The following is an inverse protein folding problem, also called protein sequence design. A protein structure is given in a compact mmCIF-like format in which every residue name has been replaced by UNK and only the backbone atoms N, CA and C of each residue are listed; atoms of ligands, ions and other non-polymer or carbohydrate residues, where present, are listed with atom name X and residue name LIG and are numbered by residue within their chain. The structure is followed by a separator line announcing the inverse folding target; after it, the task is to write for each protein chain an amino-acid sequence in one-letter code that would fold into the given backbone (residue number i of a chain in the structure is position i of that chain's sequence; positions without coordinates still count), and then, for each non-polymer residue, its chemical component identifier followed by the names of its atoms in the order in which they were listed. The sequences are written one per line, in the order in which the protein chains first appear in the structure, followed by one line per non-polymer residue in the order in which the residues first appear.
data_IF_173927974626
#
_entry.id   IF_173927974626
#
_cell.length_a   1.000
_cell.length_b   1.000
_cell.length_c   1.000
_cell.angle_alpha   90.00
_cell.angle_beta   90.00
_cell.angle_gamma   90.00
#
_symmetry.space_group_name_H-M   'P 1'
#
loop_
_entity.id
_entity.type
_entity.pdbx_description
1 polymer ?
#
# COMPACT_ATOMS: atom_id res chain seq x y z
N UNK A 1 -1.02 -1.28 22.45
CA UNK A 1 -0.94 -2.14 23.58
C UNK A 1 -2.00 -1.35 24.82
N UNK A 2 -2.33 -2.25 25.64
CA UNK A 2 -3.23 -1.72 26.48
C UNK A 2 -2.34 -1.72 27.81
N UNK A 3 -2.52 -0.98 28.57
CA UNK A 3 -1.71 -0.63 29.88
C UNK A 3 -2.60 -0.42 30.62
N UNK A 4 -2.71 -1.13 32.07
CA UNK A 4 -3.70 -1.55 32.91
C UNK A 4 -2.59 -1.48 34.32
N UNK A 5 -3.35 -0.44 35.04
CA UNK A 5 -3.03 -0.30 36.20
C UNK A 5 -3.88 -0.20 37.29
N UNK A 6 -3.64 -0.20 38.35
CA UNK A 6 -4.77 -1.09 39.95
C UNK A 6 -4.45 0.66 40.95
N UNK A 7 -5.27 1.31 40.78
CA UNK A 7 -5.50 2.16 42.16
C UNK A 7 -5.67 1.46 43.22
N UNK A 8 -5.21 2.85 44.50
CA UNK A 8 -5.06 1.60 45.58
C UNK A 8 -6.09 1.32 46.29
N UNK A 9 -7.63 1.07 45.52
CA UNK A 9 -8.76 0.71 45.88
C UNK A 9 -9.05 -0.60 44.85
N UNK A 10 -7.98 -1.21 44.33
CA UNK A 10 -8.11 -1.97 43.28
C UNK A 10 -8.61 -1.93 41.79
N UNK A 11 -9.52 -0.55 41.64
CA UNK A 11 -10.34 -0.42 40.47
C UNK A 11 -8.95 -0.25 39.45
N UNK A 12 -9.14 -1.27 38.16
CA UNK A 12 -8.08 -1.24 37.19
C UNK A 12 -8.73 -0.03 36.10
N UNK A 13 -7.40 1.05 36.14
CA UNK A 13 -7.72 1.95 35.29
C UNK A 13 -6.64 0.99 33.98
N UNK A 14 -7.78 1.58 32.75
CA UNK A 14 -7.37 0.88 31.43
C UNK A 14 -6.87 2.38 30.44
N UNK A 15 -5.72 2.14 29.83
CA UNK A 15 -5.04 3.38 29.07
C UNK A 15 -4.47 2.80 27.74
N UNK A 16 -4.21 3.86 27.14
CA UNK A 16 -3.33 3.06 25.63
C UNK A 16 -2.17 3.53 25.30
N UNK A 17 -1.04 2.44 25.16
CA UNK A 17 0.40 2.84 24.98
C UNK A 17 0.21 2.48 23.54
N UNK A 18 0.66 3.87 22.76
CA UNK A 18 1.05 3.73 21.64
C UNK A 18 2.28 2.50 21.04
N UNK A 19 1.95 2.03 19.75
CA UNK A 19 2.64 0.61 19.24
C UNK A 19 4.31 1.09 18.71
N UNK A 20 4.64 2.92 18.49
CA UNK A 20 5.84 3.52 18.06
C UNK A 20 6.48 3.90 19.41
N UNK A 21 5.79 3.85 20.50
CA UNK A 21 6.76 3.78 21.43
C UNK A 21 6.89 2.96 22.25
N UNK A 22 6.39 1.65 22.38
CA UNK A 22 6.28 0.37 23.16
C UNK A 22 6.50 -0.40 22.17
N UNK A 23 7.93 -1.49 22.89
CA UNK A 23 8.19 -2.24 22.10
C UNK A 23 8.32 -3.72 23.37
N UNK A 24 8.39 -5.08 22.80
CA UNK A 24 8.52 -6.23 23.80
C UNK A 24 9.62 -6.17 23.75
N UNK A 25 9.91 -6.19 25.72
CA UNK A 25 11.37 -6.15 25.98
C UNK A 25 12.19 -7.97 25.44
N UNK A 26 13.61 -7.75 25.44
CA UNK A 26 14.12 -9.54 25.38
C UNK A 26 13.35 -10.19 26.38
N UNK A 27 12.96 -11.33 25.77
CA UNK A 27 12.40 -12.44 26.91
C UNK A 27 13.58 -13.76 27.49
N UNK A 28 13.67 -13.23 28.57
CA UNK A 28 14.32 -13.73 29.29
C UNK A 28 14.77 -15.61 28.88
N UNK A 29 13.45 -16.30 28.95
CA UNK A 29 13.84 -17.64 28.41
C UNK A 29 12.40 -17.83 27.31
N UNK A 30 12.56 -18.60 26.30
CA UNK A 30 11.23 -19.29 25.68
C UNK A 30 10.83 -18.02 24.93
N UNK A 31 9.40 -18.51 24.30
CA UNK A 31 8.37 -17.51 23.43
C UNK A 31 7.58 -16.96 24.01
N UNK A 32 7.95 -16.51 25.40
CA UNK A 32 6.45 -15.48 26.25
C UNK A 32 6.82 -13.98 26.51
N UNK A 33 6.26 -13.07 25.88
CA UNK A 33 6.63 -11.78 26.15
C UNK A 33 6.60 -11.80 27.83
N UNK A 34 7.74 -11.03 29.04
CA UNK A 34 7.75 -10.83 29.92
C UNK A 34 7.74 -9.56 30.65
N UNK A 35 7.94 -8.74 29.34
CA UNK A 35 7.95 -7.19 29.96
C UNK A 35 8.42 -6.35 28.74
N UNK A 36 8.01 -5.10 28.45
CA UNK A 36 7.19 -4.30 27.83
C UNK A 36 8.24 -3.01 27.97
N UNK A 37 8.96 -2.85 26.99
CA UNK A 37 9.82 -1.38 27.05
C UNK A 37 9.16 0.01 26.66
N UNK A 38 8.78 0.89 26.85
CA UNK A 38 8.33 2.07 26.60
C UNK A 38 9.75 3.28 26.91
N UNK A 39 9.59 3.43 25.37
CA UNK A 39 9.93 5.26 25.30
C UNK A 39 9.80 5.83 23.78
N UNK A 40 9.42 6.91 24.03
CA UNK A 40 8.96 8.04 23.28
C UNK A 40 10.53 8.26 22.03
N UNK A 41 11.62 7.91 22.00
CA UNK A 41 12.59 7.74 21.30
C UNK A 41 13.00 6.49 20.44
N UNK A 42 12.21 5.72 20.48
CA UNK A 42 11.88 4.78 19.44
C UNK A 42 11.60 5.05 18.37
N UNK A 43 12.44 5.09 17.46
CA UNK A 43 11.89 5.00 15.69
C UNK A 43 12.87 6.32 15.40
N UNK A 44 13.75 7.18 16.57
CA UNK A 44 14.08 8.06 16.26
C UNK A 44 15.78 7.73 16.04
N UNK A 45 16.71 9.17 15.62
CA UNK A 45 17.88 8.88 15.43
C UNK A 45 18.14 8.55 16.40
N UNK A 46 17.69 8.81 17.76
CA UNK A 46 18.48 8.83 19.49
C UNK A 46 17.76 7.39 20.01
N UNK A 47 17.73 6.16 19.43
CA UNK A 47 16.68 5.48 20.16
C UNK A 47 17.67 4.48 20.69
N UNK A 48 18.73 5.02 20.57
CA UNK A 48 19.83 4.26 21.76
C UNK A 48 20.11 4.82 23.51
N UNK A 49 19.10 6.12 23.37
CA UNK A 49 19.39 6.74 24.84
C UNK A 49 18.11 5.50 25.82
N UNK A 50 18.93 4.75 26.50
CA UNK A 50 18.37 3.92 27.18
C UNK A 50 18.14 4.74 28.56
N UNK A 51 18.47 5.50 28.99
CA UNK A 51 18.21 6.92 29.99
C UNK A 51 16.43 7.25 30.15
N UNK A 52 15.76 6.89 29.31
CA UNK A 52 14.36 7.20 29.34
C UNK A 52 13.48 5.71 28.70
N UNK A 53 14.12 4.96 29.18
CA UNK A 53 13.30 3.70 28.82
C UNK A 53 12.68 3.35 30.20
N UNK A 54 11.47 3.22 30.12
CA UNK A 54 10.45 2.66 31.21
C UNK A 54 10.20 0.90 30.94
N UNK A 55 10.15 0.37 31.81
CA UNK A 55 10.00 -1.12 31.57
C UNK A 55 8.78 -1.62 32.56
N UNK A 56 7.74 -2.30 31.94
CA UNK A 56 6.36 -2.24 32.42
C UNK A 56 6.76 -4.08 32.19
N UNK A 57 5.84 -5.12 33.43
CA UNK A 57 5.81 -6.50 32.91
C UNK A 57 4.75 -6.89 32.40
N UNK A 58 4.59 -7.89 31.70
CA UNK A 58 3.20 -8.71 30.44
C UNK A 58 2.39 -8.81 31.99
N UNK A 59 1.17 -7.98 31.15
CA UNK A 59 -0.16 -8.81 32.31
C UNK A 59 -0.19 -10.25 32.18
N UNK A 60 -0.16 -10.71 33.56
CA UNK A 60 -0.72 -12.33 33.58
C UNK A 60 -1.95 -12.07 34.16
N UNK A 61 -2.95 -12.81 33.00
CA UNK A 61 -4.37 -12.93 33.19
C UNK A 61 -4.56 -14.04 34.82
N UNK A 62 -3.92 -14.66 35.13
CA UNK A 62 -3.85 -15.74 36.13
C UNK A 62 -4.03 -15.35 37.43
N UNK A 63 -2.83 -14.10 37.42
CA UNK A 63 -2.68 -13.43 38.59
C UNK A 63 -2.80 -11.35 38.08
N UNK A 64 -3.51 -10.71 38.14
CA UNK A 64 -4.00 -9.50 37.68
C UNK A 64 -3.19 -8.57 39.02
N UNK A 65 -3.59 -8.62 40.09
CA UNK A 65 -2.92 -8.12 41.07
C UNK A 65 -1.11 -7.76 41.86
N UNK A 66 -0.21 -8.90 40.73
CA UNK A 66 0.80 -9.08 40.45
C UNK A 66 2.02 -7.65 40.65
N UNK A 67 1.33 -6.82 39.80
CA UNK A 67 1.99 -5.73 39.54
C UNK A 67 0.85 -4.71 39.60
N UNK A 68 1.31 -2.90 40.02
CA UNK A 68 0.16 -2.11 40.03
C UNK A 68 0.04 -1.31 38.81
N UNK A 69 1.19 -1.35 37.72
CA UNK A 69 1.01 -1.12 36.19
C UNK A 69 1.88 -2.32 35.32
N UNK A 70 1.11 -2.75 34.39
CA UNK A 70 1.55 -3.37 33.10
C UNK A 70 0.43 -3.40 31.87
N UNK A 71 1.28 -4.50 31.21
CA UNK A 71 0.61 -4.06 29.86
C UNK A 71 0.17 -5.34 29.32
N UNK A 72 -1.26 -5.48 28.71
CA UNK A 72 -1.78 -6.25 28.30
C UNK A 72 -1.58 -6.03 26.62
N UNK A 73 -1.32 -7.21 25.78
CA UNK A 73 -0.91 -7.19 24.38
C UNK A 73 -1.77 -7.95 24.01
N UNK A 74 -2.59 -7.30 23.47
CA UNK A 74 -4.21 -7.98 22.48
C UNK A 74 -3.05 -7.84 21.21
N UNK A 75 -3.29 -9.55 20.72
CA UNK A 75 -2.63 -10.33 19.27
C UNK A 75 -3.05 -10.59 18.64
N UNK A 76 -3.34 -10.82 17.57
CA UNK A 76 -3.84 -12.32 16.57
C UNK A 76 -2.99 -13.29 17.40
N UNK A 77 -3.49 -14.76 17.01
CA UNK A 77 -2.17 -15.77 17.47
C UNK A 77 -1.72 -16.23 16.15
N UNK A 78 -0.67 -16.02 15.37
CA UNK A 78 -0.32 -16.91 14.42
C UNK A 78 0.81 -17.79 14.39
N UNK A 79 0.78 -18.56 14.03
CA UNK A 79 2.25 -19.87 14.25
C UNK A 79 3.31 -19.44 13.48
N UNK A 80 4.31 -19.70 14.39
CA UNK A 80 5.90 -19.30 13.90
C UNK A 80 5.99 -17.49 14.44
N UNK A 81 4.96 -17.06 14.82
CA UNK A 81 5.35 -15.58 15.62
C UNK A 81 5.02 -15.73 16.71
N UNK A 82 5.84 -16.07 17.71
CA UNK A 82 5.55 -15.93 19.40
C UNK A 82 5.61 -14.08 19.91
N UNK A 83 6.26 -12.99 18.99
CA UNK A 83 5.98 -11.77 19.65
C UNK A 83 4.85 -11.24 18.82
N UNK A 84 4.68 -10.60 18.03
CA UNK A 84 4.12 -9.62 17.15
C UNK A 84 2.83 -10.60 16.20
N UNK A 85 2.07 -9.81 15.34
CA UNK A 85 1.13 -10.47 14.71
C UNK A 85 1.72 -9.64 13.51
N UNK A 86 1.22 -10.18 12.25
CA UNK A 86 1.26 -9.61 10.89
C UNK A 86 0.28 -8.56 10.58
N UNK A 87 0.70 -7.66 10.06
CA UNK A 87 -0.70 -6.84 9.67
C UNK A 87 -1.04 -7.49 8.89
N UNK A 88 -2.61 -7.22 7.65
CA UNK A 88 -3.01 -7.81 7.11
C UNK A 88 -2.82 -7.30 5.64
N UNK A 89 -2.27 -6.20 5.33
CA UNK A 89 -1.41 -5.38 4.28
C UNK A 89 -0.55 -5.91 4.06
N UNK A 90 0.78 -6.66 5.25
CA UNK A 90 1.66 -7.44 4.71
C UNK A 90 1.54 -8.69 3.45
N UNK A 91 0.63 -9.33 3.71
CA UNK A 91 0.49 -10.15 2.64
C UNK A 91 0.72 -9.50 0.97
N UNK A 92 -0.08 -8.09 1.13
CA UNK A 92 -0.29 -7.63 -0.17
C UNK A 92 0.35 -6.28 -0.56
N UNK A 93 1.82 -6.39 -0.02
CA UNK A 93 2.99 -5.39 0.03
C UNK A 93 3.69 -5.29 -1.05
N UNK A 94 3.27 -6.63 -1.94
CA UNK A 94 3.95 -6.46 -4.03
C UNK A 94 2.79 -6.03 -4.78
N UNK A 95 1.72 -6.08 -3.51
CA UNK A 95 0.50 -5.23 -4.91
C UNK A 95 0.46 -4.02 -4.66
N UNK A 96 0.64 -3.61 -3.15
CA UNK A 96 0.60 -2.24 -3.25
C UNK A 96 2.02 -1.63 -3.64
N UNK A 97 3.03 -2.41 -3.73
CA UNK A 97 3.92 -1.21 -4.67
C UNK A 97 4.12 -1.70 -5.73
N UNK A 98 3.11 -2.52 -6.69
CA UNK A 98 2.96 -2.49 -8.08
C UNK A 98 1.95 -1.57 -8.17
N UNK A 99 1.11 -1.12 -7.84
CA UNK A 99 0.11 0.08 -7.67
C UNK A 99 0.51 1.33 -7.67
N UNK A 100 1.33 1.40 -6.65
CA UNK A 100 2.23 2.54 -6.26
C UNK A 100 2.73 2.71 -7.07
N UNK A 101 3.62 1.80 -8.37
CA UNK A 101 4.87 2.24 -9.18
C UNK A 101 3.67 2.72 -10.96
N UNK A 102 2.63 1.94 -10.79
CA UNK A 102 1.48 2.23 -11.89
C UNK A 102 1.21 4.21 -12.59
N UNK A 103 0.90 4.77 -11.14
CA UNK A 103 0.73 6.27 -11.61
C UNK A 103 1.70 6.82 -11.76
N UNK A 104 3.04 6.53 -10.98
CA UNK A 104 3.88 7.48 -11.39
C UNK A 104 4.07 7.00 -13.43
N UNK A 105 4.45 5.57 -13.51
CA UNK A 105 4.31 5.07 -15.24
C UNK A 105 3.77 5.83 -15.76
N UNK A 106 2.42 6.13 -15.58
CA UNK A 106 1.66 6.84 -16.19
C UNK A 106 1.66 8.17 -16.66
N UNK A 107 1.84 8.96 -15.67
CA UNK A 107 2.73 10.63 -15.56
C UNK A 107 3.41 10.97 -16.22
N UNK A 108 4.77 9.87 -16.05
CA UNK A 108 5.44 10.11 -17.13
C UNK A 108 5.43 9.64 -18.38
N UNK A 109 4.84 8.59 -18.97
CA UNK A 109 3.86 7.97 -20.42
C UNK A 109 3.28 9.49 -21.17
N UNK A 110 2.59 10.32 -20.14
CA UNK A 110 1.98 11.35 -20.32
C UNK A 110 2.89 12.31 -20.76
N UNK A 111 4.12 12.67 -19.86
CA UNK A 111 4.79 13.77 -20.54
C UNK A 111 5.81 13.61 -21.03
N UNK A 112 6.13 12.59 -21.03
CA UNK A 112 7.54 12.05 -22.03
C UNK A 112 7.12 11.22 -22.77
N UNK A 113 6.27 10.51 -23.33
CA UNK A 113 5.94 9.43 -24.25
C UNK A 113 6.16 7.76 -23.09
N UNK A 114 5.26 6.98 -23.33
CA UNK A 114 5.54 5.70 -23.18
C UNK A 114 6.91 5.26 -23.69
N UNK A 115 6.97 5.32 -25.35
CA UNK A 115 7.59 4.13 -26.00
C UNK A 115 8.67 5.55 -26.91
N UNK A 116 9.87 4.71 -27.45
CA UNK A 116 10.08 5.72 -28.71
C UNK A 116 9.21 5.51 -29.87
N UNK A 117 8.68 6.60 -30.47
CA UNK A 117 7.39 6.93 -31.39
C UNK A 117 8.59 6.70 -32.75
N UNK A 118 9.44 7.39 -33.30
CA UNK A 118 10.27 6.87 -34.14
C UNK A 118 11.72 6.62 -33.87
N UNK A 119 11.87 6.07 -35.55
CA UNK A 119 13.41 5.82 -35.60
C UNK A 119 14.04 6.67 -36.77
N UNK A 120 14.56 7.82 -36.49
CA UNK A 120 14.91 8.53 -37.85
C UNK A 120 16.68 7.89 -38.03
N UNK A 121 16.64 7.84 -39.67
CA UNK A 121 17.50 7.07 -40.26
C UNK A 121 18.19 7.98 -41.06
N UNK A 122 19.53 8.23 -40.47
CA UNK A 122 20.26 9.56 -41.41
C UNK A 122 21.42 8.87 -42.12
N UNK A 123 22.00 9.18 -43.34
CA UNK A 123 22.70 8.73 -44.01
C UNK A 123 24.28 9.14 -42.90
N UNK A 124 25.47 8.19 -43.31
CA UNK A 124 26.66 9.26 -42.04
C UNK A 124 27.37 10.10 -43.04
N UNK A 125 27.16 10.24 -44.89
CA UNK A 125 27.71 11.21 -45.17
C UNK A 125 26.59 12.14 -45.30
N UNK A 126 25.33 12.15 -44.96
CA UNK A 126 24.73 13.33 -44.92
C UNK A 126 25.09 15.01 -44.86
N UNK A 127 26.08 15.47 -44.13
CA UNK A 127 26.45 17.04 -44.00
C UNK A 127 28.08 16.81 -44.68
N UNK A 128 28.14 15.72 -45.06
CA UNK A 128 29.57 15.49 -45.74
C UNK A 128 29.32 16.16 -47.42
N UNK A 129 28.18 16.16 -48.17
CA UNK A 129 27.70 16.44 -49.28
C UNK A 129 27.32 18.13 -49.46
N UNK A 130 26.55 18.52 -48.12
CA UNK A 130 26.59 20.07 -47.93
C UNK A 130 27.93 20.99 -48.12
N UNK A 131 28.86 20.42 -47.23
CA UNK A 131 30.66 20.89 -46.99
C UNK A 131 31.18 20.81 -48.41
N UNK A 132 31.35 21.08 -48.80
CA UNK A 132 32.28 20.82 -50.39
C UNK A 132 33.70 20.10 -49.98
N UNK A 133 33.68 19.05 -49.87
CA UNK A 133 35.15 18.13 -49.83
C UNK A 133 36.26 18.39 -48.93
N UNK A 134 35.81 19.37 -47.63
CA UNK A 134 37.01 20.62 -47.08
C UNK A 134 36.39 21.24 -45.76
N UNK A 135 36.03 20.31 -45.25
CA UNK A 135 35.45 20.27 -43.66
C UNK A 135 36.46 19.58 -43.06
N UNK A 136 36.90 20.41 -41.60
CA UNK A 136 38.01 19.56 -40.93
C UNK A 136 36.94 18.91 -39.80
N UNK A 137 37.31 17.39 -39.44
CA UNK A 137 36.68 16.40 -38.73
C UNK A 137 35.63 16.87 -37.75
N UNK A 138 36.81 18.19 -37.19
CA UNK A 138 36.05 18.48 -36.01
C UNK A 138 34.54 19.22 -36.22
N UNK A 139 34.34 20.38 -36.56
CA UNK A 139 33.37 20.71 -37.74
C UNK A 139 32.15 20.00 -38.03
N UNK A 140 32.53 18.75 -38.48
CA UNK A 140 31.34 18.05 -39.23
C UNK A 140 30.82 17.40 -37.62
N UNK A 141 31.46 16.81 -36.78
CA UNK A 141 31.17 16.66 -35.58
C UNK A 141 30.25 17.25 -35.12
N UNK A 142 30.56 19.17 -35.08
CA UNK A 142 29.70 19.34 -34.64
C UNK A 142 28.60 20.33 -34.57
N UNK A 143 28.23 20.11 -36.23
CA UNK A 143 27.46 19.78 -36.78
C UNK A 143 26.71 18.77 -36.68
N UNK A 144 27.00 17.84 -36.67
CA UNK A 144 26.12 16.50 -36.08
C UNK A 144 25.51 16.90 -34.70
N UNK A 145 26.26 17.08 -33.79
CA UNK A 145 26.10 17.79 -32.42
C UNK A 145 24.64 18.78 -32.40
N UNK A 146 24.90 19.29 -32.98
CA UNK A 146 23.70 20.78 -33.04
C UNK A 146 22.54 20.30 -33.61
N UNK A 147 23.01 19.38 -35.16
CA UNK A 147 21.64 18.46 -35.14
C UNK A 147 20.92 17.98 -34.69
N UNK A 148 21.41 16.41 -33.45
CA UNK A 148 21.32 16.00 -32.66
C UNK A 148 20.30 16.57 -31.93
N UNK A 149 20.94 17.98 -31.33
CA UNK A 149 20.68 18.94 -29.98
C UNK A 149 19.17 19.30 -30.45
N UNK A 150 18.95 19.76 -31.57
CA UNK A 150 17.96 20.70 -32.67
C UNK A 150 16.86 19.53 -32.53
N UNK A 151 17.36 18.43 -33.08
CA UNK A 151 16.44 17.13 -33.27
C UNK A 151 15.51 16.49 -31.69
N UNK A 152 16.49 16.54 -31.08
CA UNK A 152 16.15 16.00 -29.73
C UNK A 152 15.31 17.48 -28.90
N UNK A 153 15.78 17.99 -29.15
CA UNK A 153 14.83 19.54 -28.29
C UNK A 153 13.59 19.58 -29.27
N UNK A 154 13.48 19.96 -30.31
CA UNK A 154 12.23 19.68 -31.18
C UNK A 154 11.28 18.44 -31.18
N UNK A 155 11.60 17.19 -30.54
CA UNK A 155 11.22 16.00 -30.16
C UNK A 155 10.84 15.43 -28.62
N UNK A 156 11.60 16.49 -27.98
CA UNK A 156 11.63 16.36 -26.18
C UNK A 156 10.59 17.10 -25.46
N UNK A 157 9.91 18.55 -26.30
CA UNK A 157 9.64 19.26 -25.63
C UNK A 157 7.88 18.62 -24.70
N UNK A 158 7.32 19.44 -23.99
CA UNK A 158 6.34 19.01 -22.99
C UNK A 158 5.24 19.27 -24.37
N UNK A 159 5.02 19.99 -25.02
CA UNK A 159 4.06 20.36 -26.09
C UNK A 159 4.64 19.28 -27.43
N UNK A 160 5.40 18.69 -27.48
CA UNK A 160 6.11 17.53 -28.51
C UNK A 160 6.05 16.18 -27.92
N UNK A 161 5.33 15.87 -27.51
CA UNK A 161 5.53 14.35 -26.38
C UNK A 161 6.07 13.34 -27.19
N UNK A 162 7.33 12.80 -27.65
CA UNK A 162 7.78 12.14 -28.36
C UNK A 162 8.97 11.26 -28.60
N UNK A 163 9.68 10.68 -27.69
CA UNK A 163 11.30 10.51 -27.98
C UNK A 163 11.39 9.77 -29.29
N UNK A 164 12.35 10.17 -29.76
CA UNK A 164 13.38 9.59 -31.62
C UNK A 164 14.50 8.81 -30.97
N UNK A 165 14.74 7.77 -31.45
CA UNK A 165 15.96 7.24 -31.94
C UNK A 165 17.06 7.31 -32.87
N UNK A 166 17.88 8.15 -32.97
CA UNK A 166 18.25 8.47 -34.20
C UNK A 166 19.59 7.68 -34.89
N UNK A 167 19.82 6.82 -35.59
CA UNK A 167 20.72 5.77 -36.03
C UNK A 167 21.25 6.33 -37.63
N UNK A 168 22.63 6.74 -37.19
CA UNK A 168 23.34 6.42 -38.35
C UNK A 168 23.33 5.22 -39.10
N UNK A 169 23.06 5.02 -40.45
CA UNK A 169 23.62 3.96 -41.17
C UNK A 169 24.64 4.65 -42.40
N UNK A 170 25.40 3.25 -43.24
CA UNK A 170 26.83 3.26 -44.02
C UNK A 170 25.55 3.00 -45.21
N UNK A 171 25.52 3.67 -46.41
CA UNK A 171 24.99 3.45 -47.68
C UNK A 171 25.72 2.14 -48.53
N UNK A 172 24.28 1.57 -48.90
CA UNK A 172 24.85 0.37 -49.44
C UNK A 172 25.18 1.07 -51.00
N UNK A 173 25.94 -0.20 -51.60
CA UNK A 173 26.61 -0.49 -52.66
C UNK A 173 25.60 0.00 -53.99
N UNK A 174 23.98 0.04 -53.66
CA UNK A 174 23.09 -0.67 -54.13
C UNK A 174 21.70 0.57 -55.29
N UNK A 175 22.90 2.09 -55.73
CA UNK A 175 22.25 2.53 -56.34
C UNK A 175 21.40 3.67 -56.33
N UNK A 176 20.26 3.09 -55.37
CA UNK A 176 19.15 3.79 -55.11
C UNK A 176 19.17 4.92 -54.45
N UNK A 177 18.88 6.15 -54.88
CA UNK A 177 18.52 7.37 -54.49
C UNK A 177 18.04 7.79 -52.62
N UNK A 178 19.38 7.31 -52.01
CA UNK A 178 18.52 7.43 -50.61
C UNK A 178 19.22 8.65 -50.25
N UNK A 179 18.55 9.81 -50.50
CA UNK A 179 18.94 11.23 -50.12
C UNK A 179 17.95 11.55 -49.13
N UNK A 180 17.01 10.60 -48.67
CA UNK A 180 16.21 11.26 -47.32
C UNK A 180 16.79 11.05 -46.39
N UNK A 181 16.37 11.10 -45.63
CA UNK A 181 16.46 11.14 -43.94
C UNK A 181 14.56 10.61 -43.65
N UNK A 182 14.83 9.39 -43.59
CA UNK A 182 13.96 8.02 -43.18
C UNK A 182 13.65 8.17 -41.40
N UNK A 183 12.01 8.93 -41.30
CA UNK A 183 11.04 8.64 -40.10
C UNK A 183 10.42 7.33 -40.14
N UNK A 184 10.93 6.31 -39.67
CA UNK A 184 10.34 5.15 -39.51
C UNK A 184 9.36 5.38 -38.10
N UNK A 185 7.74 5.25 -38.06
CA UNK A 185 7.09 5.14 -36.96
C UNK A 185 7.08 3.60 -36.66
N UNK A 186 7.33 3.46 -35.06
CA UNK A 186 7.75 2.09 -34.54
C UNK A 186 6.03 2.02 -34.22
N UNK A 187 5.47 0.77 -34.50
CA UNK A 187 4.40 0.20 -33.92
C UNK A 187 4.38 -0.24 -32.61
N UNK A 188 3.98 0.74 -32.04
CA UNK A 188 3.47 0.23 -30.18
C UNK A 188 2.48 -1.03 -29.87
N UNK A 189 2.38 -1.89 -29.23
CA UNK A 189 1.54 -3.27 -29.74
C UNK A 189 1.42 -3.31 -27.81
N UNK A 190 1.86 -2.47 -27.09
CA UNK A 190 1.12 -2.45 -26.00
C UNK A 190 0.49 -1.57 -25.74
N UNK A 191 -1.05 -1.94 -25.46
CA UNK A 191 -2.14 -0.99 -25.65
C UNK A 191 -2.36 -0.25 -23.43
N UNK A 192 -2.63 0.56 -23.38
CA UNK A 192 -3.06 1.37 -22.32
C UNK A 192 -3.90 0.16 -21.54
N UNK A 193 -5.29 -0.60 -21.83
CA UNK A 193 -5.68 -1.71 -21.32
C UNK A 193 -5.02 -2.63 -20.81
N UNK A 194 -3.82 -2.93 -21.16
CA UNK A 194 -2.73 -3.88 -20.62
C UNK A 194 -2.54 -3.50 -18.88
N UNK A 195 -2.29 -1.93 -19.06
CA UNK A 195 -1.72 -1.60 -17.51
C UNK A 195 -2.90 -0.97 -16.76
N UNK A 196 -4.04 -0.76 -17.33
CA UNK A 196 -5.63 -0.74 -16.58
C UNK A 196 -5.94 -2.06 -16.09
N UNK A 197 -5.74 -2.93 -16.45
CA UNK A 197 -6.13 -4.25 -15.89
C UNK A 197 -5.19 -4.57 -14.62
N UNK A 198 -3.97 -4.54 -14.88
CA UNK A 198 -2.63 -5.07 -13.96
C UNK A 198 -3.44 -3.63 -12.53
N UNK A 199 -3.77 -2.85 -13.08
CA UNK A 199 -4.26 -1.78 -11.83
C UNK A 199 -5.58 -2.02 -11.04
N UNK A 200 -6.27 -2.49 -11.76
CA UNK A 200 -7.70 -3.34 -11.42
C UNK A 200 -7.44 -4.78 -10.86
N UNK A 201 -6.77 -5.51 -11.11
CA UNK A 201 -5.71 -7.03 -10.31
C UNK A 201 -5.48 -6.40 -8.88
N UNK A 202 -4.45 -5.43 -9.15
CA UNK A 202 -3.97 -5.19 -7.67
C UNK A 202 -4.78 -4.50 -6.90
N UNK A 203 -5.57 -3.73 -7.09
CA UNK A 203 -6.74 -3.45 -5.77
C UNK A 203 -7.33 -4.17 -5.66
N UNK A 204 -7.81 -5.25 -6.69
CA UNK A 204 -8.55 -6.49 -5.79
C UNK A 204 -7.63 -7.18 -5.40
N UNK A 205 -6.44 -7.60 -5.52
CA UNK A 205 -5.13 -8.27 -4.79
C UNK A 205 -4.98 -7.35 -3.13
N UNK A 206 -5.40 -6.12 -3.35
CA UNK A 206 -4.92 -5.49 -1.99
C UNK A 206 -6.32 -5.82 -0.82
N UNK A 207 -7.21 -5.27 -1.42
CA UNK A 207 -8.83 -5.42 -1.02
C UNK A 207 -8.88 -7.17 -0.34
N UNK A 208 -8.66 -8.29 -1.40
CA UNK A 208 -8.94 -9.62 -0.75
C UNK A 208 -7.85 -9.53 0.66
N UNK A 209 -6.75 -9.05 0.75
CA UNK A 209 -5.35 -9.62 1.61
C UNK A 209 -5.77 -8.57 3.06
N UNK A 210 -6.49 -7.36 2.61
CA UNK A 210 -6.42 -6.42 4.01
C UNK A 210 -8.75 -7.26 4.68
N UNK A 211 -8.62 -8.11 4.06
CA UNK A 211 -10.15 -8.97 4.58
C UNK A 211 -11.28 -8.39 4.34
N UNK A 212 -11.06 -7.13 3.58
CA UNK A 212 -12.15 -6.41 2.99
C UNK A 212 -12.87 -6.67 1.23
N UNK A 213 -14.33 -7.11 1.50
CA UNK A 213 -14.61 -7.68 -0.19
C UNK A 213 -14.61 -6.01 -0.80
N UNK A 214 -14.26 -6.77 -2.49
CA UNK A 214 -14.02 -5.39 -2.96
C UNK A 214 -15.18 -4.34 -3.54
N UNK A 215 -16.13 -4.82 -3.26
CA UNK A 215 -17.36 -3.89 -3.52
C UNK A 215 -17.57 -3.23 -2.19
N UNK A 216 -17.29 -3.31 -0.62
CA UNK A 216 -17.06 -2.21 -0.11
C UNK A 216 -16.31 -1.40 -0.04
N UNK A 217 -14.87 -1.65 -1.47
CA UNK A 217 -13.29 -1.17 -1.20
C UNK A 217 -13.85 0.08 -1.88
N UNK A 218 -15.01 0.26 -2.76
CA UNK A 218 -14.92 0.82 -4.29
C UNK A 218 -14.28 0.06 -5.34
N UNK A 219 -13.98 -0.87 -5.08
CA UNK A 219 -13.02 -1.50 -6.53
C UNK A 219 -14.63 -2.63 -6.98
N UNK A 220 -14.76 -2.49 -8.43
CA UNK A 220 -15.74 -2.90 -9.27
C UNK A 220 -14.78 -3.23 -10.36
N UNK A 221 -14.63 -4.78 -10.17
CA UNK A 221 -13.86 -5.03 -11.16
C UNK A 221 -14.66 -5.59 -12.59
N UNK A 222 -14.08 -4.52 -13.49
CA UNK A 222 -14.19 -4.73 -14.89
C UNK A 222 -16.10 -3.50 -15.23
N UNK A 223 -16.19 -4.08 -16.02
CA UNK A 223 -17.30 -2.61 -16.70
C UNK A 223 -18.94 -3.09 -16.31
N UNK A 224 -19.00 -4.03 -15.08
CA UNK A 224 -20.12 -4.46 -14.34
C UNK A 224 -20.31 -3.45 -13.87
N UNK A 225 -21.30 -2.65 -14.40
CA UNK A 225 -22.11 -1.26 -13.69
C UNK A 225 -23.05 -2.12 -12.79
N UNK A 226 -22.34 -1.25 -11.54
CA UNK A 226 -23.35 -0.96 -10.07
C UNK A 226 -23.49 -2.30 -9.47
N UNK A 227 -22.98 -2.69 -8.30
CA UNK A 227 -23.20 -3.34 -7.32
C UNK A 227 -24.64 -2.73 -7.06
N UNK A 228 -26.02 -3.95 -6.94
CA UNK A 228 -26.78 -3.26 -6.47
C UNK A 228 -26.76 -2.78 -4.98
N UNK A 229 -27.92 -1.97 -4.67
CA UNK A 229 -27.45 -1.97 -3.13
C UNK A 229 -27.87 -2.75 -2.09
N UNK A 230 -28.81 -3.52 -2.89
CA UNK A 230 -28.92 -4.50 -2.16
C UNK A 230 -28.17 -6.00 -1.98
N UNK A 231 -26.99 -6.20 -3.36
CA UNK A 231 -25.85 -6.65 -2.71
C UNK A 231 -24.59 -6.23 -1.50
N UNK A 232 -24.38 -4.66 -1.60
CA UNK A 232 -23.85 -4.06 -0.97
C UNK A 232 -24.46 -4.21 0.28
N UNK A 233 -25.85 -3.91 0.66
CA UNK A 233 -26.36 -4.19 2.16
C UNK A 233 -25.83 -5.66 2.73
N UNK A 234 -26.17 -6.68 1.46
CA UNK A 234 -25.80 -7.82 1.93
C UNK A 234 -23.87 -8.35 2.69
N UNK A 235 -22.81 -7.69 1.76
CA UNK A 235 -21.74 -7.57 1.77
C UNK A 235 -21.49 -7.05 2.92
N UNK A 236 -22.03 -5.62 2.88
CA UNK A 236 -21.58 -5.18 4.55
C UNK A 236 -22.33 -5.59 6.21
N UNK A 237 -22.90 -6.23 6.10
CA UNK A 237 -23.70 -7.17 7.06
C UNK A 237 -22.56 -8.55 7.02
N UNK A 238 -22.87 -8.96 5.82
CA UNK A 238 -21.45 -10.13 5.91
C UNK A 238 -20.10 -9.71 6.44
N UNK A 239 -19.49 -8.66 6.68
CA UNK A 239 -18.48 -8.32 6.58
C UNK A 239 -18.52 -7.96 8.72
N UNK A 240 -19.71 -7.25 8.66
CA UNK A 240 -19.67 -7.07 10.49
C UNK A 240 -20.03 -8.08 10.80
N UNK A 241 -21.11 -9.22 10.68
CA UNK A 241 -20.99 -10.41 11.46
C UNK A 241 -19.87 -11.26 10.81
N UNK A 242 -19.43 -11.52 9.82
CA UNK A 242 -18.30 -12.67 9.73
C UNK A 242 -16.64 -12.30 9.91
N UNK A 243 -16.76 -11.14 9.22
CA UNK A 243 -15.21 -10.87 8.99
C UNK A 243 -14.70 -9.90 10.57
N UNK A 244 -15.20 -9.20 10.98
CA UNK A 244 -14.93 -8.39 12.46
C UNK A 244 -14.88 -9.35 13.55
N UNK A 245 -15.90 -10.54 14.43
CA UNK A 245 -15.68 -10.91 15.53
C UNK A 245 -14.08 -11.37 16.30
N UNK A 246 -13.16 -11.50 15.24
CA UNK A 246 -11.62 -12.41 16.13
C UNK A 246 -11.32 -10.33 16.48
N UNK A 247 -11.14 -9.37 15.97
CA UNK A 247 -10.91 -8.50 15.71
C UNK A 247 -11.18 -7.53 17.17
N UNK A 248 -12.83 -7.64 16.69
CA UNK A 248 -13.29 -7.46 18.07
C UNK A 248 -13.12 -7.95 19.80
N UNK A 249 -13.57 -9.28 19.63
CA UNK A 249 -12.93 -9.81 20.44
C UNK A 249 -11.77 -9.34 21.18
N UNK A 250 -10.87 -8.87 20.47
CA UNK A 250 -9.47 -8.91 20.79
C UNK A 250 -9.27 -7.63 21.64
N UNK A 251 -9.62 -6.32 20.92
CA UNK A 251 -9.92 -5.39 21.17
C UNK A 251 -10.66 -5.26 23.09
N UNK A 252 -11.77 -6.08 22.59
CA UNK A 252 -13.03 -5.48 24.06
C UNK A 252 -12.45 -6.38 25.06
N UNK A 253 -11.14 -7.56 24.73
CA UNK A 253 -10.90 -8.59 25.79
C UNK A 253 -9.90 -7.62 27.80
N UNK A 254 -9.66 -6.67 26.73
CA UNK A 254 -8.77 -5.98 28.51
C UNK A 254 -10.23 -5.33 28.72
N UNK A 255 -11.26 -4.78 28.82
CA UNK A 255 -12.29 -4.31 28.87
C UNK A 255 -13.18 -5.32 29.66
N UNK A 256 -13.26 -5.89 28.96
CA UNK A 256 -14.33 -7.15 29.67
C UNK A 256 -13.50 -7.77 30.87
N UNK A 257 -12.56 -8.07 30.72
CA UNK A 257 -11.34 -8.70 32.10
C UNK A 257 -11.40 -7.63 32.88
N UNK A 258 -11.40 -6.35 33.09
CA UNK A 258 -11.36 -4.66 33.60
C UNK A 258 -13.28 -4.99 34.62
N UNK A 259 -14.23 -5.37 33.84
CA UNK A 259 -15.22 -5.17 34.18
C UNK A 259 -15.66 -6.46 35.18
N UNK A 260 -15.06 -7.42 34.52
CA UNK A 260 -14.88 -8.73 35.54
C UNK A 260 -13.89 -8.63 36.93
N UNK A 261 -13.27 -7.76 36.57
CA UNK A 261 -12.13 -7.50 38.04
C UNK A 261 -13.07 -6.84 38.84
N UNK A 262 -13.83 -5.73 38.49
CA UNK A 262 -14.73 -5.16 39.19
C UNK A 262 -16.09 -5.24 39.63
N UNK A 263 -15.75 -6.81 39.64
CA UNK A 263 -16.85 -8.10 40.20
C UNK A 263 -18.48 -7.65 39.27
N UNK A 264 -18.19 -7.09 37.92
CA UNK A 264 -19.40 -7.65 37.05
C UNK A 264 -19.19 -8.46 36.40
N UNK A 265 -19.88 -9.53 36.68
CA UNK A 265 -20.15 -10.96 36.27
C UNK A 265 -20.99 -10.77 35.02
N UNK A 266 -22.43 -9.82 35.61
CA UNK A 266 -23.64 -10.27 34.61
C UNK A 266 -23.59 -9.19 33.15
N UNK A 267 -22.22 -8.44 33.31
CA UNK A 267 -22.52 -7.19 32.01
C UNK A 267 -21.34 -7.71 31.24
N UNK A 268 -20.92 -7.76 29.88
CA UNK A 268 -20.45 -7.99 28.71
C UNK A 268 -20.69 -6.73 27.44
N UNK A 269 -19.45 -6.09 27.28
CA UNK A 269 -18.99 -5.05 26.32
C UNK A 269 -18.80 -5.73 25.02
N UNK A 270 -19.88 -5.49 23.93
CA UNK A 270 -20.40 -5.62 22.81
C UNK A 270 -20.16 -4.30 21.68
N UNK A 271 -19.40 -4.77 20.74
CA UNK A 271 -19.95 -3.50 19.74
C UNK A 271 -21.24 -3.42 19.09
N UNK A 272 -22.09 -1.98 19.41
CA UNK A 272 -23.46 -1.91 18.76
C UNK A 272 -23.48 -2.53 17.50
N UNK A 273 -24.00 -3.66 17.03
CA UNK A 273 -23.78 -3.67 15.55
C UNK A 273 -24.94 -3.44 14.78
N UNK A 274 -25.57 -3.04 13.72
CA UNK A 274 -25.96 -2.28 12.87
C UNK A 274 -26.50 -3.46 11.86
N UNK A 275 -28.11 -3.88 11.33
CA UNK A 275 -27.71 -4.48 10.27
C UNK A 275 -28.57 -3.77 9.28
N UNK A 276 -28.10 -3.44 7.79
CA UNK A 276 -28.47 -2.97 6.99
C UNK A 276 -29.53 -4.02 6.06
N UNK A 277 -31.47 -3.05 6.22
CA UNK A 277 -32.25 -3.56 5.60
C UNK A 277 -32.66 -2.77 4.40
N UNK A 278 -34.02 -3.37 3.38
CA UNK A 278 -34.53 -2.86 2.69
C UNK A 278 -35.35 -1.32 3.72
N UNK A 279 -35.87 -0.03 3.27
CA UNK A 279 -36.64 0.59 3.32
C UNK A 279 -38.10 0.02 3.90
N UNK A 280 -38.50 -0.94 3.38
CA UNK A 280 -39.52 -1.53 3.00
C UNK A 280 -39.78 -2.58 4.00
N UNK A 281 -38.88 -2.95 5.55
CA UNK A 281 -38.54 -3.78 6.19
C UNK A 281 -38.24 -2.64 7.52
N UNK A 282 -37.12 -1.52 7.11
CA UNK A 282 -37.11 -0.25 8.36
C UNK A 282 -36.80 1.16 7.88
N UNK A 283 -38.07 2.02 8.35
CA UNK A 283 -37.96 3.31 7.64
C UNK A 283 -36.57 4.24 7.51
N UNK A 284 -35.88 4.11 8.94
CA UNK A 284 -34.57 4.09 8.88
C UNK A 284 -33.85 3.68 7.67
N UNK A 285 -33.64 2.83 7.27
CA UNK A 285 -33.11 1.41 6.53
C UNK A 285 -32.12 0.46 7.57
N UNK A 286 -31.64 0.95 8.62
CA UNK A 286 -30.92 -0.18 9.45
C UNK A 286 -32.10 0.05 10.97
N UNK A 287 -31.32 -1.64 11.09
CA UNK A 287 -32.15 -2.32 12.53
C UNK A 287 -31.36 -2.92 13.58
N UNK A 288 -31.44 -2.75 14.92
CA UNK A 288 -30.32 -3.37 15.70
C UNK A 288 -29.96 -4.50 15.40
N UNK A 289 -28.70 -4.90 14.67
CA UNK A 289 -28.25 -6.51 15.26
C UNK A 289 -28.28 -7.76 16.45
N UNK A 290 -29.45 -8.40 16.43
CA UNK A 290 -29.31 -9.34 17.67
C UNK A 290 -27.98 -9.57 17.76
N UNK A 291 -26.89 -9.73 18.83
CA UNK A 291 -25.79 -9.99 19.24
C UNK A 291 -26.24 -10.98 19.66
N UNK A 292 -26.18 -12.31 18.99
CA UNK A 292 -26.18 -13.51 18.87
C UNK A 292 -25.08 -14.29 19.95
N UNK A 293 -24.98 -13.93 21.47
CA UNK A 293 -23.95 -14.67 21.93
C UNK A 293 -24.13 -16.01 22.39
N UNK A 294 -23.61 -17.09 21.44
CA UNK A 294 -23.57 -18.23 22.09
C UNK A 294 -22.28 -18.39 22.79
N UNK A 295 -22.43 -18.47 24.69
CA UNK A 295 -21.51 -18.22 25.73
C UNK A 295 -20.33 -19.10 24.66
#
# INVERSE_FOLDING_TARGET
FTRIEYEPDGTPVLSVSDCFITRIGRPASGNKATEFHINPYFGSHAAGLQSGTDKLPAFDRKRPDQHVASIWHGREYISGQPFYAFPSWWCSRDWIELANLIAPFHISGLKNGYNIKYVIKVPKDYFDKEGGRTLDPKEVQKKWADWTQKMSDWLAGTDNVNKALIVRYLRGDDGKALDAIDVVPLKNENSDDAYSKVWEMANIGITNAVGILPVLGGVTPGSKSGDSGSQIRVVANYQQSYRTPVHRKIILEPINFALRAMGYTDVVRLFKDVQLTTLDAAPSGTQPAVNANTA
#
